data_IF_285252395752
#
_entry.id   IF_285252395752
#
_cell.length_a   1.000
_cell.length_b   1.000
_cell.length_c   1.000
_cell.angle_alpha   90.00
_cell.angle_beta   90.00
_cell.angle_gamma   90.00
#
_symmetry.space_group_name_H-M   'P 1'
#
loop_
_entity.id
_entity.type
_entity.pdbx_description
1 polymer ?
#
# COMPACT_ATOMS: atom_id res chain seq x y z
N UNK A 1 -9.07 -23.24 6.66
CA UNK A 1 -8.47 -22.81 7.96
C UNK A 1 -7.03 -21.51 7.83
N UNK A 2 -6.92 -20.67 8.22
CA UNK A 2 -5.71 -19.58 8.01
C UNK A 2 -5.06 -19.42 9.55
N UNK A 3 -3.88 -19.98 9.41
CA UNK A 3 -2.98 -19.56 10.88
C UNK A 3 -2.36 -18.58 10.44
N UNK A 4 -2.00 -17.84 11.69
CA UNK A 4 -0.92 -16.63 11.42
C UNK A 4 0.36 -17.58 11.90
N UNK A 5 1.39 -17.02 11.18
CA UNK A 5 2.60 -17.61 11.33
C UNK A 5 3.38 -17.23 12.68
N UNK A 6 4.04 -18.36 12.59
CA UNK A 6 5.05 -18.63 14.37
C UNK A 6 5.99 -17.28 14.46
N UNK A 7 5.61 -16.78 15.35
CA UNK A 7 7.24 -15.64 15.61
C UNK A 7 8.52 -16.14 14.88
N UNK A 8 8.89 -15.25 13.91
CA UNK A 8 9.79 -15.64 13.49
C UNK A 8 9.81 -16.82 11.91
N UNK A 9 8.72 -16.82 11.56
CA UNK A 9 8.70 -17.70 10.48
C UNK A 9 8.23 -16.35 9.56
N UNK A 10 9.03 -16.54 8.60
CA UNK A 10 8.87 -15.86 6.95
C UNK A 10 7.95 -16.62 6.37
N UNK A 11 7.21 -16.22 5.91
CA UNK A 11 6.27 -16.24 4.47
C UNK A 11 6.45 -15.71 3.52
N UNK A 12 6.82 -16.29 2.17
CA UNK A 12 6.82 -15.26 0.93
C UNK A 12 4.96 -14.95 0.46
N UNK A 13 4.10 -13.91 0.38
CA UNK A 13 3.14 -13.45 0.12
C UNK A 13 2.51 -14.05 -1.29
N UNK A 14 2.05 -15.03 -1.58
CA UNK A 14 1.66 -15.46 -2.51
C UNK A 14 0.83 -15.16 -3.58
N UNK A 15 1.09 -13.49 -3.65
CA UNK A 15 -0.04 -12.47 -4.17
C UNK A 15 0.77 -11.81 -4.65
N UNK A 16 1.45 -10.81 -3.68
CA UNK A 16 2.68 -9.75 -3.74
C UNK A 16 4.25 -9.95 -4.27
N UNK A 17 4.15 -11.43 -3.75
CA UNK A 17 5.83 -12.11 -3.89
C UNK A 17 6.99 -11.71 -2.89
N UNK A 18 5.93 -11.26 -1.75
CA UNK A 18 7.19 -9.93 -0.59
C UNK A 18 7.40 -10.70 0.47
N UNK A 19 8.16 -11.14 0.96
CA UNK A 19 8.74 -11.79 2.45
C UNK A 19 9.18 -10.55 3.72
N UNK A 20 8.57 -9.40 3.24
CA UNK A 20 9.21 -8.39 4.05
C UNK A 20 8.25 -8.26 5.49
N UNK A 21 7.21 -9.42 5.60
CA UNK A 21 6.14 -9.19 6.36
C UNK A 21 6.49 -10.05 7.68
N UNK A 22 6.17 -9.31 8.84
CA UNK A 22 6.78 -9.97 9.82
C UNK A 22 6.05 -11.45 10.01
N UNK A 23 4.93 -10.90 9.65
CA UNK A 23 3.40 -12.09 9.78
C UNK A 23 2.69 -11.98 9.08
N UNK A 24 2.03 -13.28 8.33
CA UNK A 24 0.76 -13.78 7.16
C UNK A 24 0.31 -14.58 8.00
N UNK A 25 -1.31 -14.56 7.13
CA UNK A 25 -1.93 -15.74 6.67
C UNK A 25 -1.74 -16.78 6.67
N UNK A 26 -1.91 -17.93 6.68
CA UNK A 26 -1.05 -19.20 6.06
C UNK A 26 -1.94 -20.54 6.00
N UNK A 27 -1.88 -20.98 5.01
CA UNK A 27 -2.89 -22.27 4.92
C UNK A 27 -2.30 -23.65 5.50
N UNK A 28 -3.59 -23.99 6.26
CA UNK A 28 -2.68 -25.37 6.94
C UNK A 28 -2.78 -26.21 5.50
N UNK A 29 -3.69 -26.32 4.61
CA UNK A 29 -3.87 -27.28 3.86
C UNK A 29 -2.19 -27.62 2.53
N UNK A 30 -1.94 -26.33 2.41
CA UNK A 30 -1.19 -25.78 1.33
C UNK A 30 0.02 -24.67 1.64
N UNK A 31 1.04 -24.16 0.85
CA UNK A 31 1.74 -23.50 1.13
C UNK A 31 1.44 -22.08 0.45
N UNK A 32 0.37 -21.71 0.60
CA UNK A 32 -0.42 -20.69 0.24
C UNK A 32 -0.35 -19.50 1.43
N UNK A 33 0.25 -18.55 1.23
CA UNK A 33 0.39 -17.16 2.25
C UNK A 33 -0.29 -16.22 2.08
N UNK A 34 -0.42 -15.09 2.57
CA UNK A 34 -1.36 -13.70 2.50
C UNK A 34 -0.12 -13.13 3.17
N UNK A 35 -0.18 -11.68 3.02
CA UNK A 35 0.21 -10.69 3.68
C UNK A 35 -0.84 -10.00 4.22
N UNK A 36 -0.79 -9.04 5.41
CA UNK A 36 -2.00 -8.39 5.70
C UNK A 36 -2.53 -7.44 4.83
N UNK A 37 -1.70 -6.91 3.61
CA UNK A 37 -1.77 -6.14 2.99
C UNK A 37 -2.77 -6.69 1.90
N UNK A 38 -2.28 -7.89 1.11
CA UNK A 38 -2.85 -8.58 0.35
C UNK A 38 -4.40 -9.30 0.66
N UNK A 39 -4.43 -9.72 1.75
CA UNK A 39 -5.39 -10.49 2.75
C UNK A 39 -6.80 -9.41 2.52
N UNK A 40 -6.26 -7.95 2.77
CA UNK A 40 -7.23 -6.78 3.01
C UNK A 40 -7.98 -6.59 1.92
N UNK A 41 -7.20 -6.91 0.46
CA UNK A 41 -7.45 -6.36 -0.44
C UNK A 41 -9.06 -6.22 -0.62
N UNK A 42 -10.42 -5.12 -0.98
CA UNK A 42 -11.46 -5.82 -0.90
C UNK A 42 -11.91 -6.43 -2.47
N UNK A 43 -12.65 -7.29 -2.26
CA UNK A 43 -12.77 -8.30 -3.64
C UNK A 43 -13.80 -7.16 -4.56
N UNK A 44 -14.93 -6.35 -4.19
CA UNK A 44 -15.61 -5.21 -4.87
C UNK A 44 -15.28 -3.98 -4.31
N UNK A 45 -15.30 -2.90 -5.11
CA UNK A 45 -15.28 -1.43 -4.84
C UNK A 45 -15.90 -0.81 -5.66
N UNK A 46 -17.21 0.50 -5.07
CA UNK A 46 -17.56 1.17 -5.57
C UNK A 46 -16.40 2.22 -6.11
N UNK A 47 -16.92 3.04 -7.68
CA UNK A 47 -15.84 3.96 -8.25
C UNK A 47 -16.83 5.02 -8.62
N UNK A 48 -16.15 6.03 -7.88
CA UNK A 48 -17.33 7.43 -7.79
C UNK A 48 -17.41 7.81 -9.35
N UNK A 49 -17.12 7.30 -10.46
CA UNK A 49 -17.25 7.81 -12.03
C UNK A 49 -18.02 6.41 -12.77
N UNK A 50 -18.57 5.51 -11.90
CA UNK A 50 -18.91 4.32 -12.34
C UNK A 50 -20.21 3.83 -11.74
N UNK A 51 -21.52 3.52 -12.22
CA UNK A 51 -22.40 2.73 -11.49
C UNK A 51 -22.79 1.98 -10.99
N UNK A 52 -21.55 0.97 -11.92
CA UNK A 52 -21.43 -0.46 -11.06
C UNK A 52 -20.61 -0.51 -10.46
N UNK A 53 -19.91 -1.13 -9.60
CA UNK A 53 -19.31 -1.80 -8.31
C UNK A 53 -18.08 -2.74 -9.34
N UNK A 54 -16.62 -2.45 -9.26
CA UNK A 54 -15.47 -2.71 -10.00
C UNK A 54 -15.00 -4.01 -9.13
N UNK A 55 -15.03 -4.91 -9.52
CA UNK A 55 -14.37 -6.43 -9.41
C UNK A 55 -12.78 -6.03 -9.16
N UNK A 56 -12.47 -7.20 -8.33
CA UNK A 56 -11.07 -6.98 -8.68
C UNK A 56 -10.88 -9.08 -9.06
N UNK A 57 -9.63 -7.90 -9.99
CA UNK A 57 -9.45 -9.43 -11.35
C UNK A 57 -7.86 -9.45 -11.17
N UNK A 58 -7.19 -10.43 -11.34
CA UNK A 58 -5.96 -10.57 -11.79
C UNK A 58 -5.53 -11.34 -13.14
N UNK A 59 -4.85 -10.92 -13.89
CA UNK A 59 -4.84 -11.48 -15.96
C UNK A 59 -3.88 -12.38 -15.41
N UNK A 60 -4.20 -13.50 -16.69
CA UNK A 60 -3.21 -14.46 -16.72
C UNK A 60 -1.77 -14.14 -17.59
N UNK A 61 -0.80 -14.56 -17.17
CA UNK A 61 0.52 -13.89 -17.59
C UNK A 61 0.72 -14.00 -18.84
N UNK A 62 -0.60 -14.82 -19.78
CA UNK A 62 -0.75 -15.42 -21.07
C UNK A 62 -1.26 -14.52 -21.77
N UNK A 63 -1.81 -13.38 -21.08
CA UNK A 63 -2.88 -12.94 -21.82
C UNK A 63 -2.17 -11.55 -22.78
N UNK A 64 -2.44 -11.42 -24.43
CA UNK A 64 -1.97 -11.10 -25.24
C UNK A 64 -2.61 -9.23 -24.26
N UNK A 65 -3.77 -9.11 -24.04
CA UNK A 65 -4.82 -8.16 -23.67
C UNK A 65 -3.90 -7.07 -22.56
N UNK A 66 -3.98 -5.66 -23.45
CA UNK A 66 -3.63 -4.66 -22.11
C UNK A 66 -4.46 -3.77 -22.12
N UNK A 67 -4.68 -3.96 -20.68
CA UNK A 67 -5.31 -2.69 -20.52
C UNK A 67 -4.59 -1.44 -19.58
N UNK A 68 -5.23 -0.36 -19.40
CA UNK A 68 -5.21 0.93 -19.63
C UNK A 68 -5.86 1.89 -17.85
N UNK A 69 -5.05 2.23 -17.53
CA UNK A 69 -5.86 2.35 -16.11
C UNK A 69 -6.91 4.23 -16.17
N UNK A 70 -7.75 3.97 -16.71
CA UNK A 70 -8.83 5.37 -16.41
C UNK A 70 -8.05 6.42 -15.67
N UNK A 71 -7.64 6.33 -14.18
CA UNK A 71 -7.58 7.53 -13.10
C UNK A 71 -5.93 8.20 -13.17
N UNK A 72 -4.73 7.46 -14.10
CA UNK A 72 -3.59 7.54 -14.44
C UNK A 72 -3.13 8.09 -15.93
N UNK A 73 -3.95 7.24 -16.82
CA UNK A 73 -3.39 6.71 -17.93
C UNK A 73 -2.53 5.78 -18.60
N UNK A 74 -1.78 5.00 -17.37
CA UNK A 74 -0.81 4.27 -17.38
C UNK A 74 -1.33 2.69 -17.93
N UNK A 75 -0.63 2.27 -18.01
CA UNK A 75 -0.79 0.26 -18.26
C UNK A 75 -0.98 0.09 -17.13
N UNK A 76 -1.97 -1.21 -17.36
CA UNK A 76 -1.89 -1.88 -15.91
C UNK A 76 -1.16 -3.34 -15.76
N UNK A 77 -0.74 -3.52 -15.10
CA UNK A 77 -0.05 -4.71 -14.62
C UNK A 77 -0.77 -5.72 -14.23
N UNK A 78 -1.02 -7.04 -14.68
CA UNK A 78 -1.84 -7.90 -14.62
C UNK A 78 -1.56 -8.32 -13.26
N UNK A 79 -0.13 -8.97 -13.22
CA UNK A 79 0.27 -9.34 -12.29
C UNK A 79 0.08 -8.69 -10.68
N UNK A 80 -0.36 -7.59 -10.60
CA UNK A 80 -0.32 -6.89 -9.31
C UNK A 80 -2.07 -6.73 -8.68
N UNK A 81 -3.30 -7.71 -9.46
CA UNK A 81 -4.17 -7.38 -9.39
C UNK A 81 -5.10 -5.86 -10.02
N UNK A 82 -5.92 -5.61 -10.54
CA UNK A 82 -6.52 -4.80 -11.00
C UNK A 82 -8.08 -4.51 -10.94
N UNK A 83 -8.60 -3.52 -10.89
CA UNK A 83 -10.44 -3.49 -10.80
C UNK A 83 -11.05 -3.32 -11.94
N UNK A 84 -11.96 -4.06 -12.37
CA UNK A 84 -12.41 -4.20 -13.60
C UNK A 84 -13.68 -4.09 -13.28
N UNK A 85 -14.68 -3.50 -14.65
CA UNK A 85 -16.01 -3.76 -14.19
C UNK A 85 -16.78 -4.68 -14.76
N UNK A 86 -17.21 -5.72 -14.68
CA UNK A 86 -17.49 -7.11 -15.45
C UNK A 86 -18.53 -7.05 -16.53
N UNK A 87 -19.35 -5.42 -16.62
CA UNK A 87 -20.87 -5.35 -17.05
C UNK A 87 -19.75 -4.77 -18.87
N UNK A 88 -20.45 -3.88 -19.19
CA UNK A 88 -20.47 -3.04 -20.26
C UNK A 88 -19.49 -1.89 -20.33
N UNK A 89 -19.31 -1.33 -19.19
CA UNK A 89 -18.55 -0.10 -18.90
C UNK A 89 -16.73 0.17 -19.37
N UNK A 90 -16.39 -0.46 -19.54
CA UNK A 90 -15.01 -1.26 -19.56
C UNK A 90 -13.83 -0.06 -19.22
N UNK A 91 -14.38 0.37 -17.92
CA UNK A 91 -13.33 0.89 -16.38
C UNK A 91 -12.36 0.29 -15.92
N UNK A 92 -11.58 0.51 -16.13
CA UNK A 92 -10.08 -0.74 -15.82
C UNK A 92 -9.54 0.51 -14.81
N UNK A 93 -9.49 0.03 -13.72
CA UNK A 93 -8.00 0.90 -12.65
C UNK A 93 -7.51 -0.04 -11.67
N UNK A 94 -5.90 0.67 -11.69
CA UNK A 94 -4.63 0.29 -10.78
C UNK A 94 -5.31 -0.18 -9.53
N UNK A 95 -5.19 -1.42 -8.87
CA UNK A 95 -5.33 -0.85 -7.27
C UNK A 95 -5.10 -0.13 -6.12
N UNK A 96 -4.41 0.37 -6.90
CA UNK A 96 -3.22 1.65 -5.81
C UNK A 96 -4.16 3.09 -6.42
N UNK A 97 -4.67 2.78 -7.30
CA UNK A 97 -5.32 4.12 -7.96
C UNK A 97 -6.99 4.61 -6.97
N UNK A 98 -7.65 3.28 -7.54
CA UNK A 98 -8.72 2.96 -6.66
C UNK A 98 -9.07 3.29 -5.37
N UNK A 99 -7.96 2.16 -4.84
CA UNK A 99 -8.24 2.58 -2.77
C UNK A 99 -7.02 3.06 -2.26
N UNK A 100 -5.53 3.30 -2.91
CA UNK A 100 -4.58 3.84 -2.65
C UNK A 100 -3.83 2.99 -1.91
N UNK A 101 -2.14 3.32 -1.83
CA UNK A 101 -1.45 2.19 -1.81
C UNK A 101 -1.22 1.46 -0.16
N UNK A 102 -1.55 2.42 0.71
CA UNK A 102 -1.71 2.10 1.98
C UNK A 102 -3.14 1.80 2.39
N UNK A 103 -4.17 1.41 1.76
CA UNK A 103 -5.51 1.82 1.95
C UNK A 103 -6.11 1.32 3.19
N UNK A 104 -5.32 -0.13 3.91
CA UNK A 104 -5.03 -0.77 5.36
C UNK A 104 -4.99 0.42 5.94
N UNK A 105 -4.11 1.49 6.16
CA UNK A 105 -4.42 2.53 7.19
C UNK A 105 -6.02 3.29 7.60
N UNK A 106 -6.41 3.36 8.39
CA UNK A 106 -7.35 4.31 9.04
C UNK A 106 -7.10 5.69 8.99
N UNK A 107 -8.05 6.29 8.13
CA UNK A 107 -7.94 7.87 8.34
C UNK A 107 -8.09 8.75 9.86
N UNK A 108 -7.09 9.31 10.46
CA UNK A 108 -7.51 9.72 11.53
C UNK A 108 -6.86 9.28 13.04
N UNK A 109 -5.98 7.66 12.77
CA UNK A 109 -5.38 7.16 13.19
C UNK A 109 -3.97 7.61 13.39
N UNK A 110 -3.19 7.34 14.88
CA UNK A 110 -1.76 7.40 14.67
C UNK A 110 -1.07 6.73 15.19
N UNK A 111 0.33 6.57 15.20
CA UNK A 111 1.39 5.78 16.17
C UNK A 111 2.42 6.37 15.69
N UNK A 112 3.52 5.44 16.85
CA UNK A 112 4.63 5.71 16.77
C UNK A 112 5.83 5.10 16.19
N UNK A 113 6.38 6.20 15.56
CA UNK A 113 7.74 5.88 14.80
C UNK A 113 8.48 6.24 15.37
N UNK A 114 9.93 5.37 15.50
CA UNK A 114 10.84 5.93 16.38
C UNK A 114 10.59 6.99 17.52
N UNK A 115 9.48 7.05 18.48
CA UNK A 115 9.09 7.82 19.63
C UNK A 115 8.41 9.00 18.30
N UNK A 116 8.59 9.38 17.61
CA UNK A 116 7.66 9.97 16.92
C UNK A 116 6.46 10.15 16.68
N UNK A 117 5.51 10.96 16.87
CA UNK A 117 4.16 10.66 15.66
C UNK A 117 3.58 11.09 14.83
N UNK A 118 3.52 9.52 14.30
CA UNK A 118 2.66 9.65 12.47
C UNK A 118 1.00 9.64 13.02
N UNK A 119 0.37 10.93 11.59
CA UNK A 119 -0.49 11.19 11.65
C UNK A 119 -0.98 10.66 10.27
N UNK A 120 -2.19 10.23 10.55
CA UNK A 120 -2.83 9.25 8.98
C UNK A 120 -4.24 10.23 8.63
N UNK A 121 -4.01 11.34 7.89
CA UNK A 121 -5.02 12.43 7.63
C UNK A 121 -5.52 12.31 6.45
N UNK A 122 -6.92 12.86 6.16
CA UNK A 122 -7.37 12.49 4.87
C UNK A 122 -7.86 13.84 4.33
N UNK A 123 -6.40 14.30 3.41
CA UNK A 123 -6.59 15.73 2.63
C UNK A 123 -6.35 15.53 1.59
N UNK A 124 -6.44 14.21 0.29
CA UNK A 124 -6.60 14.60 -1.07
C UNK A 124 -7.67 14.41 -1.66
N UNK A 125 -8.94 15.20 -1.41
CA UNK A 125 -10.23 15.21 -2.56
C UNK A 125 -10.29 16.48 -2.93
N UNK A 126 -9.43 17.03 -2.55
CA UNK A 126 -9.16 18.24 -3.26
C UNK A 126 -7.90 18.73 -4.30
N UNK A 127 -8.92 20.16 -5.44
CA UNK A 127 -7.59 20.37 -6.44
C UNK A 127 -5.96 20.48 -5.91
N UNK A 128 -6.16 21.11 -4.68
CA UNK A 128 -4.83 21.53 -4.23
C UNK A 128 -3.88 20.33 -3.35
N UNK A 129 -4.09 19.32 -3.55
CA UNK A 129 -3.09 17.93 -3.14
C UNK A 129 -1.86 18.54 -2.41
N UNK A 130 -1.67 18.23 -1.29
CA UNK A 130 -0.53 18.79 -0.76
C UNK A 130 1.25 18.05 -1.16
N UNK A 131 1.97 18.10 -1.62
CA UNK A 131 3.05 17.86 -2.21
C UNK A 131 4.14 16.89 -1.07
N UNK A 132 4.59 16.17 -1.40
CA UNK A 132 5.43 14.78 -0.87
C UNK A 132 6.53 15.34 -0.52
N UNK A 133 6.53 15.25 0.38
CA UNK A 133 8.50 15.83 1.10
C UNK A 133 9.34 14.72 0.90
N UNK A 134 9.21 13.84 0.31
CA UNK A 134 10.29 12.89 -0.50
C UNK A 134 10.17 12.71 -1.80
N UNK A 135 9.07 12.27 -2.28
CA UNK A 135 8.69 11.96 -4.20
C UNK A 135 9.11 13.63 -4.83
N UNK A 136 8.31 14.39 -3.92
CA UNK A 136 8.39 15.83 -4.62
C UNK A 136 7.27 15.78 -5.62
N UNK A 137 6.59 15.03 -5.47
CA UNK A 137 4.88 14.65 -6.35
C UNK A 137 4.10 15.36 -5.83
N UNK A 138 2.58 15.67 -6.13
CA UNK A 138 1.50 15.60 -5.57
C UNK A 138 1.32 14.47 -5.11
N UNK A 139 0.45 14.21 -3.95
CA UNK A 139 0.30 13.06 -3.49
C UNK A 139 -1.15 12.47 -4.23
N UNK A 140 -1.36 11.17 -4.58
CA UNK A 140 -2.26 11.11 -5.37
C UNK A 140 -3.21 10.18 -4.80
N UNK A 141 -3.02 9.59 -3.25
CA UNK A 141 -3.92 9.01 -2.69
C UNK A 141 -4.46 9.53 -1.62
N UNK A 142 -6.20 9.05 -1.68
CA UNK A 142 -6.90 9.78 -0.15
C UNK A 142 -6.54 10.15 0.68
N UNK A 143 -5.50 9.41 1.22
CA UNK A 143 -5.00 9.60 2.53
C UNK A 143 -3.56 10.13 2.15
N UNK A 144 -3.26 10.97 3.61
CA UNK A 144 -1.19 11.58 3.48
C UNK A 144 -0.73 10.84 5.00
N UNK A 145 0.37 10.90 5.14
CA UNK A 145 1.38 10.47 6.27
C UNK A 145 1.70 11.94 6.74
N UNK A 146 1.52 12.95 8.10
CA UNK A 146 2.22 13.34 8.45
C UNK A 146 3.23 13.27 9.72
N UNK A 147 4.34 13.96 9.36
CA UNK A 147 5.18 13.28 10.59
C UNK A 147 6.22 14.87 10.69
N UNK A 148 5.80 15.10 12.23
CA UNK A 148 6.82 16.60 12.23
C UNK A 148 6.35 17.63 11.42
N UNK A 149 5.03 17.89 11.03
CA UNK A 149 5.23 18.96 9.78
C UNK A 149 5.69 18.62 8.52
N UNK A 150 6.20 17.61 8.24
CA UNK A 150 6.25 16.96 6.87
C UNK A 150 5.10 16.22 6.06
N UNK A 151 4.61 15.82 4.88
CA UNK A 151 3.39 14.78 4.46
C UNK A 151 4.42 14.14 3.11
N UNK A 152 3.75 12.74 3.72
CA UNK A 152 3.96 11.84 2.89
C UNK A 152 3.18 11.21 2.26
N UNK A 153 3.53 10.78 0.71
CA UNK A 153 2.09 10.28 0.41
C UNK A 153 1.71 8.88 0.38
N UNK A 154 2.96 8.25 1.15
CA UNK A 154 3.00 6.76 1.11
C UNK A 154 3.75 6.05 2.26
N UNK A 155 3.84 5.20 3.22
CA UNK A 155 4.55 4.56 4.14
C UNK A 155 5.90 4.83 3.67
N UNK A 156 5.96 4.20 2.16
CA UNK A 156 7.63 4.18 1.64
C UNK A 156 7.99 5.38 1.11
N UNK A 157 7.47 6.48 1.32
CA UNK A 157 8.01 7.80 1.17
C UNK A 157 8.13 8.23 2.36
N UNK A 158 7.59 7.95 3.09
CA UNK A 158 7.83 8.24 4.90
C UNK A 158 9.36 7.68 5.16
N UNK A 159 9.46 6.31 4.52
CA UNK A 159 10.34 5.35 5.33
C UNK A 159 11.57 6.29 4.46
N UNK A 160 11.86 6.37 3.14
CA UNK A 160 12.71 6.61 2.32
C UNK A 160 13.05 7.90 2.93
N UNK A 161 11.97 9.09 3.01
CA UNK A 161 12.37 10.66 3.47
C UNK A 161 12.59 10.84 5.42
N UNK A 162 12.97 9.55 6.21
CA UNK A 162 13.63 9.32 7.18
C UNK A 162 15.08 8.80 7.06
N UNK A 163 15.17 7.76 6.06
CA UNK A 163 16.74 7.41 5.75
C UNK A 163 17.09 8.91 5.15
N UNK A 164 16.89 9.18 4.23
CA UNK A 164 17.61 10.16 3.84
C UNK A 164 18.13 11.73 5.14
N UNK A 165 16.86 11.85 6.57
CA UNK A 165 17.17 12.41 6.66
C UNK A 165 18.22 12.40 7.85
N UNK A 166 18.17 10.49 8.42
CA UNK A 166 18.90 10.19 9.13
C UNK A 166 20.85 9.90 8.79
N UNK A 167 20.63 9.74 7.13
CA UNK A 167 21.75 10.05 6.74
C UNK A 167 22.23 11.35 6.75
N UNK A 168 21.37 12.16 6.46
CA UNK A 168 22.14 13.76 6.24
C UNK A 168 22.47 13.86 7.96
N UNK A 169 21.85 13.18 8.89
CA UNK A 169 22.50 13.59 10.56
C UNK A 169 23.54 12.30 11.24
N UNK A 170 23.84 11.39 10.53
CA UNK A 170 24.55 10.52 11.13
C UNK A 170 24.72 9.35 9.86
N UNK A 171 26.58 9.37 9.39
CA UNK A 171 26.60 7.98 8.13
C UNK A 171 26.66 7.06 8.90
N UNK A 172 27.05 6.92 10.26
CA UNK A 172 27.46 5.27 10.42
C UNK A 172 25.88 4.45 10.51
N UNK A 173 24.85 4.84 10.78
CA UNK A 173 23.74 4.40 10.92
C UNK A 173 23.18 3.30 9.79
N UNK A 174 24.53 2.92 8.69
CA UNK A 174 24.10 2.47 7.36
C UNK A 174 24.04 0.63 7.90
N UNK A 175 24.80 0.71 9.06
CA UNK A 175 25.25 -0.86 9.18
C UNK A 175 24.52 -1.94 9.87
N UNK A 176 23.22 -1.16 10.30
CA UNK A 176 22.36 -2.07 11.50
C UNK A 176 20.75 -1.51 10.69
N UNK A 177 20.77 -0.96 9.39
CA UNK A 177 19.45 -0.90 8.86
C UNK A 177 18.79 -2.11 7.99
N UNK A 178 17.83 -2.64 8.80
CA UNK A 178 16.91 -3.60 7.76
C UNK A 178 15.73 -3.15 7.55
N UNK A 179 15.30 -3.00 6.29
CA UNK A 179 14.30 -2.37 5.79
C UNK A 179 12.76 -3.14 6.23
N UNK A 180 13.15 -4.29 6.47
CA UNK A 180 12.19 -5.85 6.80
C UNK A 180 12.10 -6.24 8.37
N UNK A 181 12.48 -5.76 9.15
CA UNK A 181 12.20 -5.57 10.59
C UNK A 181 11.30 -4.70 11.47
N UNK A 182 10.50 -3.80 10.65
CA UNK A 182 10.11 -2.72 11.06
C UNK A 182 8.33 -3.00 11.59
N UNK A 183 8.60 -2.92 12.96
CA UNK A 183 7.60 -3.00 13.83
C UNK A 183 6.86 -1.95 14.31
N UNK A 184 5.81 -1.31 13.81
CA UNK A 184 4.35 -0.65 14.48
C UNK A 184 4.88 -0.72 15.73
N UNK A 185 6.03 0.31 16.24
CA UNK A 185 5.84 0.04 17.86
C UNK A 185 4.62 0.32 19.10
N UNK A 186 4.01 0.95 18.52
CA UNK A 186 2.87 1.36 19.25
C UNK A 186 1.71 2.30 18.70
N UNK A 187 0.23 1.66 18.16
CA UNK A 187 -0.82 2.39 18.05
C UNK A 187 -1.15 3.47 18.96
N UNK A 188 -1.85 4.74 18.52
CA UNK A 188 -2.15 5.26 19.70
C UNK A 188 -3.90 5.52 19.77
N UNK A 189 -4.76 5.09 20.13
CA UNK A 189 -6.14 4.89 20.25
C UNK A 189 -7.03 6.19 20.26
#
# INVERSE_FOLDING_TARGET
LFLTSKPGEKRTCSVCHNDAYPETFNCIDCDFSLCFGCATIPQKVRYKHDKHMLALSYGDETSTMTYWCEACEEKIKLERGFYMCDEYCCVTLHNDCLIGKDFYMKPGASWLYDDIKVDVLLKNQHMSRPFCSWCRKHCPYKIVFQLSGLIFCSIRCMRLGLIRRNLSMNPEALQNFDPRNWKITKMLT
#
